data_IF_876468403854
#
_entry.id   IF_876468403854
#
_cell.length_a   1.000
_cell.length_b   1.000
_cell.length_c   1.000
_cell.angle_alpha   90.00
_cell.angle_beta   90.00
_cell.angle_gamma   90.00
#
_symmetry.space_group_name_H-M   'P 1'
#
loop_
_entity.id
_entity.type
_entity.pdbx_description
1 polymer ?
#
# COMPACT_ATOMS: atom_id res chain seq x y z
N UNK A 1 -41.67 48.51 41.29
CA UNK A 1 -42.50 47.42 40.15
C UNK A 1 -40.95 47.07 39.36
N UNK A 2 -39.95 46.77 39.39
CA UNK A 2 -39.54 45.22 39.75
C UNK A 2 -38.58 45.13 38.59
N UNK A 3 -37.17 46.15 38.66
CA UNK A 3 -36.51 45.91 37.81
C UNK A 3 -35.50 44.80 38.08
N UNK A 4 -35.56 44.46 39.33
CA UNK A 4 -34.37 43.49 39.90
C UNK A 4 -34.58 41.96 39.31
N UNK A 5 -35.59 42.00 39.21
CA UNK A 5 -36.42 40.73 38.85
C UNK A 5 -36.09 40.29 37.84
N UNK A 6 -36.19 41.01 36.95
CA UNK A 6 -36.09 40.83 35.18
C UNK A 6 -34.43 40.68 35.03
N UNK A 7 -33.81 41.03 35.64
CA UNK A 7 -31.91 40.90 35.38
C UNK A 7 -31.76 39.30 36.45
N UNK A 8 -32.38 39.16 37.13
CA UNK A 8 -31.88 37.93 37.28
C UNK A 8 -32.16 36.74 36.64
N UNK A 9 -33.35 36.83 36.01
CA UNK A 9 -34.12 35.81 35.00
C UNK A 9 -32.97 35.40 33.51
N UNK A 10 -32.99 36.69 33.58
CA UNK A 10 -31.64 36.90 32.45
C UNK A 10 -30.31 36.75 32.34
N UNK A 11 -29.64 36.21 33.71
CA UNK A 11 -28.83 35.99 34.10
C UNK A 11 -28.92 34.29 34.18
N UNK A 12 -29.57 33.40 34.78
CA UNK A 12 -30.12 31.79 34.88
C UNK A 12 -30.02 31.90 33.45
N UNK A 13 -30.88 32.49 32.43
CA UNK A 13 -30.93 31.75 31.08
C UNK A 13 -29.55 31.95 30.41
N UNK A 14 -28.91 33.14 30.60
CA UNK A 14 -27.54 33.08 30.24
C UNK A 14 -26.58 31.83 30.72
N UNK A 15 -26.08 31.48 32.14
CA UNK A 15 -25.78 30.55 32.36
C UNK A 15 -25.92 29.14 32.12
N UNK A 16 -27.64 29.03 32.00
CA UNK A 16 -27.91 27.61 31.32
C UNK A 16 -27.60 27.42 29.89
N UNK A 17 -27.48 28.57 28.93
CA UNK A 17 -26.93 28.53 27.92
C UNK A 17 -25.43 28.33 27.62
N UNK A 18 -24.64 29.26 28.55
CA UNK A 18 -23.23 28.90 28.29
C UNK A 18 -23.13 27.36 29.72
N UNK A 19 -23.62 27.15 30.61
CA UNK A 19 -23.25 24.93 30.27
C UNK A 19 -23.52 24.58 29.57
N UNK A 20 -24.66 24.98 29.03
CA UNK A 20 -25.12 23.44 27.68
C UNK A 20 -23.79 24.16 26.76
N UNK A 21 -23.19 25.26 26.21
CA UNK A 21 -22.06 25.28 25.27
C UNK A 21 -20.96 24.25 25.50
N UNK A 22 -20.69 24.81 27.00
CA UNK A 22 -19.68 24.20 27.80
C UNK A 22 -19.53 22.97 27.87
N UNK A 23 -20.75 21.94 27.88
CA UNK A 23 -20.69 20.81 28.02
C UNK A 23 -20.87 20.35 26.74
N UNK A 24 -21.05 20.65 25.49
CA UNK A 24 -21.36 20.80 24.36
C UNK A 24 -19.83 20.41 23.91
N UNK A 25 -18.75 21.54 23.78
CA UNK A 25 -17.52 21.72 23.65
C UNK A 25 -16.74 20.55 24.15
N UNK A 26 -17.08 20.32 25.63
CA UNK A 26 -16.49 19.28 26.14
C UNK A 26 -16.82 17.85 25.62
N UNK A 27 -17.85 17.39 24.83
CA UNK A 27 -18.49 16.22 24.50
C UNK A 27 -17.67 16.24 22.92
N UNK A 28 -16.90 17.13 22.30
CA UNK A 28 -15.86 16.72 21.35
C UNK A 28 -14.90 16.55 21.48
N UNK A 29 -14.62 16.84 22.79
CA UNK A 29 -13.00 16.76 22.99
C UNK A 29 -12.70 14.88 23.50
N UNK A 30 -13.89 13.94 23.05
CA UNK A 30 -13.66 12.85 23.77
C UNK A 30 -14.03 12.03 22.67
N UNK A 31 -13.77 12.44 21.09
CA UNK A 31 -13.77 11.32 19.98
C UNK A 31 -12.26 11.68 19.50
N UNK A 32 -10.99 11.24 20.13
CA UNK A 32 -9.95 10.43 20.02
C UNK A 32 -10.26 8.93 20.43
N UNK A 33 -10.88 8.13 19.22
CA UNK A 33 -10.85 6.92 19.90
C UNK A 33 -9.21 6.31 18.90
N UNK A 34 -8.27 6.41 20.17
CA UNK A 34 -7.31 6.18 19.99
C UNK A 34 -7.28 4.78 19.54
N UNK A 35 -7.01 4.30 18.42
CA UNK A 35 -6.92 3.40 18.04
C UNK A 35 -5.85 2.81 18.53
N UNK A 36 -6.09 1.81 19.64
CA UNK A 36 -5.18 0.96 20.44
C UNK A 36 -4.98 0.19 19.59
N UNK A 37 -4.42 -0.76 18.65
CA UNK A 37 -3.92 -1.36 18.23
C UNK A 37 -2.42 -1.86 18.60
N UNK A 38 -2.75 -2.75 19.94
CA UNK A 38 -2.17 -3.36 20.93
C UNK A 38 -0.61 -4.05 19.64
N UNK A 39 0.37 -3.35 20.01
CA UNK A 39 1.56 -3.66 18.95
C UNK A 39 1.88 -5.26 19.53
N UNK A 40 1.43 -6.27 18.62
CA UNK A 40 1.55 -7.65 18.88
C UNK A 40 2.72 -7.66 19.30
N UNK A 41 3.94 -7.08 18.20
CA UNK A 41 5.41 -7.15 18.12
C UNK A 41 5.26 -8.93 17.16
N UNK A 42 4.47 -9.08 16.83
CA UNK A 42 4.32 -11.25 16.35
C UNK A 42 4.20 -10.77 14.44
N UNK A 43 3.77 -9.76 14.18
CA UNK A 43 3.39 -9.41 12.62
C UNK A 43 5.02 -9.56 12.09
N UNK A 44 5.13 -9.78 10.59
CA UNK A 44 5.72 -10.18 10.07
C UNK A 44 5.79 -10.11 8.59
N UNK A 45 4.94 -9.43 7.89
CA UNK A 45 4.37 -9.44 6.71
C UNK A 45 5.15 -8.08 6.12
N UNK A 46 5.33 -8.17 4.60
CA UNK A 46 5.18 -7.02 3.43
C UNK A 46 4.05 -6.56 3.08
N UNK A 47 4.19 -4.94 2.81
CA UNK A 47 3.12 -4.92 2.68
C UNK A 47 3.05 -3.92 1.20
N UNK A 48 4.24 -3.50 0.83
CA UNK A 48 4.45 -2.57 -0.50
C UNK A 48 6.17 -3.68 -0.69
N UNK A 49 6.46 -3.19 -2.46
CA UNK A 49 7.45 -4.10 -2.66
C UNK A 49 7.57 -2.73 -4.13
N UNK A 50 8.71 -2.15 -4.40
CA UNK A 50 8.64 -1.39 -5.10
C UNK A 50 10.31 -1.30 -5.97
N UNK A 51 10.50 -1.37 -7.17
CA UNK A 51 11.90 -1.45 -8.09
C UNK A 51 11.99 0.06 -8.66
N UNK A 52 13.31 0.79 -8.39
CA UNK A 52 13.47 2.32 -8.78
C UNK A 52 14.56 1.70 -10.02
N UNK A 53 14.16 1.78 -11.39
CA UNK A 53 15.07 1.96 -12.26
C UNK A 53 15.40 2.80 -13.45
N UNK A 54 16.40 3.48 -13.41
CA UNK A 54 16.37 4.86 -14.27
C UNK A 54 14.91 5.72 -14.84
N UNK A 55 14.77 5.87 -13.10
CA UNK A 55 13.50 7.07 -13.11
C UNK A 55 12.61 6.24 -13.30
N UNK A 56 12.20 4.98 -13.19
CA UNK A 56 10.94 4.42 -13.57
C UNK A 56 10.69 3.84 -12.38
N UNK A 57 9.38 3.25 -12.10
CA UNK A 57 9.03 2.74 -10.63
C UNK A 57 8.27 1.51 -11.24
N UNK A 58 9.06 0.38 -10.51
CA UNK A 58 7.70 -0.93 -10.98
C UNK A 58 7.65 -1.42 -9.52
N UNK A 59 6.16 -1.65 -9.40
CA UNK A 59 5.21 -1.90 -8.42
C UNK A 59 5.08 -3.72 -8.36
N UNK A 60 5.79 -4.12 -7.52
CA UNK A 60 5.88 -5.58 -7.17
C UNK A 60 3.99 -5.80 -6.67
N UNK A 61 3.88 -7.22 -6.98
CA UNK A 61 2.41 -7.44 -6.68
C UNK A 61 2.82 -8.47 -5.05
N UNK A 62 2.54 -8.62 -3.95
CA UNK A 62 2.66 -9.14 -2.97
C UNK A 62 1.55 -9.99 -2.38
N UNK A 63 1.86 -11.55 -2.87
CA UNK A 63 0.20 -12.34 -3.04
C UNK A 63 0.97 -13.67 -2.09
N UNK A 64 0.07 -13.45 -0.88
CA UNK A 64 0.86 -14.47 0.40
C UNK A 64 2.64 -14.68 0.57
N UNK A 65 2.95 -15.46 0.44
CA UNK A 65 4.47 -15.81 0.61
C UNK A 65 5.15 -15.32 -0.56
N UNK A 66 4.63 -14.41 -1.46
CA UNK A 66 5.17 -14.45 -3.02
C UNK A 66 5.14 -12.77 -3.19
N UNK A 67 6.76 -12.19 -4.07
CA UNK A 67 6.73 -11.03 -3.75
C UNK A 67 6.94 -11.38 -5.97
N UNK A 68 5.84 -10.57 -6.61
CA UNK A 68 5.61 -11.08 -8.18
C UNK A 68 6.06 -9.37 -9.05
N UNK A 69 7.22 -9.70 -9.52
CA UNK A 69 7.56 -8.12 -9.87
C UNK A 69 7.56 -8.50 -12.01
N UNK A 70 6.88 -7.57 -12.36
CA UNK A 70 6.56 -7.58 -13.92
C UNK A 70 6.87 -6.38 -14.38
N UNK A 71 7.96 -7.17 -15.10
CA UNK A 71 9.16 -5.71 -15.65
C UNK A 71 9.47 -6.11 -17.42
N UNK A 72 9.35 -4.93 -18.70
CA UNK A 72 9.63 -4.98 -19.52
C UNK A 72 11.07 -6.25 -19.92
N UNK A 73 11.13 -6.73 -21.12
CA UNK A 73 12.02 -7.64 -21.34
C UNK A 73 13.48 -7.13 -21.53
N UNK A 74 13.32 -5.74 -21.89
CA UNK A 74 14.32 -4.84 -22.30
C UNK A 74 14.98 -4.25 -21.01
N UNK A 75 14.49 -4.24 -19.68
CA UNK A 75 14.88 -3.55 -18.74
C UNK A 75 16.05 -4.35 -17.74
N UNK A 76 16.80 -3.66 -17.58
CA UNK A 76 18.21 -4.06 -17.01
C UNK A 76 17.89 -3.97 -14.77
N UNK A 77 18.05 -4.86 -14.52
CA UNK A 77 17.50 -4.73 -12.95
C UNK A 77 18.59 -4.74 -12.13
N UNK A 78 19.74 -4.93 -12.60
CA UNK A 78 21.20 -4.36 -12.11
C UNK A 78 21.11 -2.92 -11.45
N UNK A 79 21.63 -2.94 -10.58
CA UNK A 79 22.22 -1.55 -9.68
C UNK A 79 20.51 -1.28 -9.19
N UNK A 80 19.33 -1.65 -9.45
CA UNK A 80 17.52 -1.13 -9.03
C UNK A 80 17.22 -0.55 -7.63
N UNK A 81 17.27 0.21 -7.38
CA UNK A 81 17.14 0.63 -6.05
C UNK A 81 16.08 -0.04 -4.82
N UNK A 82 15.59 -0.40 -4.54
CA UNK A 82 14.14 -0.77 -3.89
C UNK A 82 13.62 -0.55 -2.69
N UNK A 83 12.55 -0.05 -2.42
CA UNK A 83 11.56 0.08 -1.56
C UNK A 83 10.46 -0.70 -0.83
N UNK A 84 10.99 -1.50 0.38
CA UNK A 84 10.14 -2.51 0.94
C UNK A 84 9.38 -2.16 1.76
N UNK A 85 8.10 -2.14 2.05
CA UNK A 85 7.12 -1.32 3.86
C UNK A 85 6.51 -2.88 4.81
N UNK A 86 7.32 -3.00 5.59
CA UNK A 86 7.38 -4.68 5.90
C UNK A 86 6.49 -4.16 7.45
N UNK A 87 6.05 -4.56 7.81
CA UNK A 87 5.24 -4.65 9.72
C UNK A 87 6.17 -4.31 10.46
N UNK A 88 5.60 -3.40 11.54
CA UNK A 88 6.50 -2.13 12.21
C UNK A 88 7.46 -3.21 13.09
N UNK A 89 8.71 -2.39 13.58
CA UNK A 89 9.66 -3.08 14.18
C UNK A 89 10.28 -4.40 13.19
N UNK A 90 9.58 -5.42 12.06
CA UNK A 90 10.14 -6.17 11.38
C UNK A 90 11.59 -6.20 10.73
N UNK A 91 12.45 -6.79 10.44
CA UNK A 91 13.50 -6.79 9.73
C UNK A 91 13.62 -7.88 8.40
N UNK A 92 14.18 -7.39 7.63
CA UNK A 92 13.93 -8.17 6.04
C UNK A 92 15.52 -8.73 5.76
N UNK A 93 15.40 -9.94 5.89
CA UNK A 93 16.98 -10.88 5.34
C UNK A 93 16.83 -11.49 4.24
N UNK A 94 17.87 -11.35 3.13
CA UNK A 94 19.45 -10.45 3.19
C UNK A 94 18.70 -8.68 3.09
N UNK A 95 19.45 -7.83 3.32
CA UNK A 95 18.92 -6.63 3.38
C UNK A 95 18.75 -5.96 1.83
N UNK A 96 17.52 -5.49 1.85
CA UNK A 96 17.13 -4.95 0.51
C UNK A 96 18.51 -4.50 -0.47
N UNK A 97 18.81 -3.80 0.66
CA UNK A 97 19.76 -2.19 -0.16
C UNK A 97 20.84 -3.17 -0.71
N UNK A 98 21.18 -4.40 0.15
CA UNK A 98 22.58 -5.04 -0.65
C UNK A 98 22.35 -6.25 -1.79
N UNK A 99 21.19 -6.19 -2.31
CA UNK A 99 21.11 -6.82 -3.52
C UNK A 99 21.13 -6.34 -4.64
N UNK A 100 22.35 -7.11 -5.50
CA UNK A 100 22.91 -6.22 -6.72
C UNK A 100 22.03 -6.20 -7.73
N UNK A 101 21.69 -7.73 -7.53
CA UNK A 101 20.43 -8.00 -8.69
C UNK A 101 19.22 -8.51 -8.41
N UNK A 102 18.58 -8.00 -8.94
CA UNK A 102 16.83 -8.13 -9.26
C UNK A 102 16.48 -8.98 -10.10
N UNK A 103 17.44 -9.21 -11.29
CA UNK A 103 16.66 -9.70 -12.00
C UNK A 103 16.48 -11.15 -12.06
N UNK A 104 16.91 -12.23 -10.94
CA UNK A 104 16.69 -13.26 -10.34
C UNK A 104 16.14 -13.45 -9.25
N UNK A 105 15.41 -15.20 -8.97
CA UNK A 105 14.26 -15.06 -7.92
C UNK A 105 15.23 -15.86 -6.97
N UNK A 106 14.89 -15.53 -5.92
CA UNK A 106 15.76 -14.92 -4.61
C UNK A 106 14.31 -15.69 -2.86
N UNK A 107 14.98 -15.85 -2.02
CA UNK A 107 14.13 -15.80 -1.23
C UNK A 107 14.41 -14.81 -0.29
N UNK A 108 12.90 -13.72 0.64
CA UNK A 108 13.56 -13.10 1.55
C UNK A 108 13.11 -13.75 2.56
N UNK A 109 13.47 -13.60 4.23
CA UNK A 109 12.88 -13.58 5.37
C UNK A 109 12.77 -12.56 5.52
N UNK A 110 11.60 -12.16 6.29
CA UNK A 110 10.94 -11.06 7.48
C UNK A 110 10.79 -12.05 8.45
N UNK A 111 12.00 -10.92 9.50
CA UNK A 111 11.48 -11.58 10.84
C UNK A 111 11.09 -10.16 11.72
N UNK A 112 9.93 -10.61 12.45
CA UNK A 112 9.42 -9.75 13.44
C UNK A 112 10.00 -9.36 14.28
N UNK A 113 9.38 -8.01 15.71
CA UNK A 113 10.06 -8.07 17.16
C UNK A 113 10.21 -9.21 17.74
N UNK A 114 9.32 -10.08 17.34
CA UNK A 114 9.31 -11.76 18.13
C UNK A 114 9.88 -12.65 18.32
N UNK A 115 10.92 -12.07 17.09
CA UNK A 115 11.44 -13.03 15.98
C UNK A 115 10.73 -14.30 15.55
N UNK A 116 9.12 -14.32 15.61
CA UNK A 116 8.64 -14.95 14.31
C UNK A 116 9.19 -14.23 12.69
N UNK A 117 9.73 -15.22 12.14
CA UNK A 117 10.11 -15.48 10.93
C UNK A 117 9.10 -15.89 9.86
N UNK A 118 8.98 -15.53 8.72
CA UNK A 118 8.27 -15.48 7.70
C UNK A 118 9.42 -15.70 6.15
N UNK A 119 9.25 -16.29 5.20
CA UNK A 119 9.95 -16.29 3.86
C UNK A 119 9.05 -16.13 2.46
N UNK A 120 9.68 -14.94 2.26
CA UNK A 120 9.20 -14.47 0.59
C UNK A 120 9.58 -14.87 -0.41
N UNK A 121 9.08 -15.41 -1.44
CA UNK A 121 9.84 -15.76 -2.35
C UNK A 121 9.62 -14.81 -3.48
N UNK A 122 11.01 -13.84 -3.92
CA UNK A 122 10.71 -12.91 -4.73
C UNK A 122 10.87 -13.79 -6.46
N UNK A 123 9.71 -13.53 -7.32
CA UNK A 123 10.22 -13.61 -8.72
C UNK A 123 10.16 -12.44 -9.29
N UNK A 124 10.93 -12.35 -10.49
CA UNK A 124 10.54 -11.95 -11.88
C UNK A 124 10.26 -12.64 -12.84
N UNK A 125 9.35 -11.54 -13.76
CA UNK A 125 8.64 -12.38 -15.10
C UNK A 125 8.71 -10.95 -15.79
N UNK A 126 9.71 -11.36 -17.05
CA UNK A 126 9.46 -10.57 -17.92
C UNK A 126 8.15 -10.74 -19.12
N UNK A 127 8.24 -9.17 -19.24
CA UNK A 127 6.45 -9.25 -20.17
C UNK A 127 7.39 -8.52 -21.77
N UNK A 128 7.05 -8.97 -22.88
CA UNK A 128 7.09 -8.70 -24.28
C UNK A 128 6.17 -7.04 -23.93
N UNK A 129 6.62 -6.07 -24.89
CA UNK A 129 5.59 -5.47 -24.55
C UNK A 129 5.16 -5.79 -26.31
N UNK A 130 4.00 -5.92 -26.32
CA UNK A 130 3.95 -6.02 -27.95
C UNK A 130 4.08 -4.80 -28.39
N UNK A 131 4.55 -4.34 -29.26
CA UNK A 131 4.81 -3.28 -30.40
C UNK A 131 3.22 -3.08 -30.59
N UNK A 132 2.98 -1.74 -30.92
CA UNK A 132 1.61 -1.43 -31.42
C UNK A 132 2.36 -1.07 -33.10
N UNK A 133 2.06 -2.27 -33.63
CA UNK A 133 2.11 -2.13 -34.89
C UNK A 133 1.97 -3.97 -35.67
N UNK A 134 2.02 -4.99 -34.62
CA UNK A 134 2.45 -6.25 -35.02
C UNK A 134 1.39 -6.80 -35.29
N UNK A 135 -0.52 -6.61 -35.14
CA UNK A 135 -1.68 -7.11 -35.84
C UNK A 135 -2.24 -6.32 -36.27
N UNK A 136 -1.80 -5.58 -37.71
CA UNK A 136 -2.35 -5.29 -38.81
C UNK A 136 -2.93 -6.48 -39.70
N UNK A 137 -4.01 -7.02 -38.96
CA UNK A 137 -4.68 -8.10 -40.17
C UNK A 137 -5.24 -6.68 -41.17
N UNK A 138 -4.04 -6.54 -42.43
CA UNK A 138 -4.43 -5.86 -43.52
C UNK A 138 -5.30 -5.83 -44.56
N UNK A 139 -4.91 -7.57 -44.63
CA UNK A 139 -5.94 -7.70 -46.08
C UNK A 139 -7.05 -8.72 -45.36
N UNK A 140 -8.55 -9.18 -46.08
CA UNK A 140 -9.29 -9.88 -45.63
C UNK A 140 -8.77 -11.01 -45.91
N UNK A 141 -7.73 -11.59 -46.49
CA UNK A 141 -7.42 -13.19 -46.71
C UNK A 141 -6.79 -13.13 -45.10
N UNK A 142 -5.98 -12.62 -44.54
CA UNK A 142 -5.45 -12.52 -42.94
C UNK A 142 -6.76 -13.03 -42.06
N UNK A 143 -7.33 -12.29 -42.39
CA UNK A 143 -8.97 -12.61 -41.22
C UNK A 143 -9.48 -13.49 -41.43
N UNK A 144 -9.74 -14.11 -42.70
CA UNK A 144 -10.15 -15.00 -43.08
C UNK A 144 -9.68 -16.48 -42.33
N UNK A 145 -7.92 -16.79 -42.53
CA UNK A 145 -6.90 -17.53 -42.35
C UNK A 145 -6.81 -17.20 -40.83
N UNK A 146 -7.10 -16.36 -39.92
CA UNK A 146 -6.90 -16.12 -38.68
C UNK A 146 -7.85 -16.85 -37.96
N UNK A 147 -9.68 -17.06 -38.49
CA UNK A 147 -10.73 -17.61 -38.07
C UNK A 147 -10.80 -18.97 -38.60
N UNK A 148 -10.28 -19.54 -39.73
CA UNK A 148 -9.92 -21.04 -40.10
C UNK A 148 -9.38 -21.30 -39.07
N UNK A 149 -8.06 -21.05 -38.22
CA UNK A 149 -7.73 -21.69 -37.22
C UNK A 149 -8.07 -21.72 -36.15
N UNK A 150 -9.81 -21.61 -35.74
CA UNK A 150 -9.78 -22.13 -34.52
C UNK A 150 -9.58 -21.78 -33.33
N UNK A 151 -9.12 -20.47 -33.10
CA UNK A 151 -8.71 -20.31 -32.11
C UNK A 151 -10.04 -19.15 -31.52
N UNK A 152 -11.06 -19.56 -30.78
CA UNK A 152 -11.85 -19.15 -30.37
C UNK A 152 -12.15 -19.50 -28.97
#
# INVERSE_FOLDING_TARGET
>A
MDETKYSRIRMMKMNRFLYILVVSFMALLVSCEDDDSIFSGDENFITSFRLLQDGNTYTGLVSGDTLLLLVPENVSLEGAKVEIVCSENASVSPDPAEVENWGEAFNFTVTSYNNNQRVYKYMVTRTVLASEGDVRLTTPEEVEAFAARGIG
#
